data_IF_037811219721
#
_entry.id   IF_037811219721
#
_cell.length_a   1.000
_cell.length_b   1.000
_cell.length_c   1.000
_cell.angle_alpha   90.00
_cell.angle_beta   90.00
_cell.angle_gamma   90.00
#
_symmetry.space_group_name_H-M   'P 1'
#
loop_
_entity.id
_entity.type
_entity.pdbx_description
1 polymer ?
#
# COMPACT_ATOMS: atom_id res chain seq x y z
N UNK A 1 -13.50 16.08 -11.68
CA UNK A 1 -13.37 15.61 -10.11
C UNK A 1 -11.84 16.31 -10.07
N UNK A 2 -11.30 16.58 -9.41
CA UNK A 2 -9.60 16.83 -9.16
C UNK A 2 -9.18 15.84 -8.47
N UNK A 3 -7.89 15.10 -8.97
CA UNK A 3 -7.34 14.59 -8.74
C UNK A 3 -6.27 15.60 -7.90
N UNK A 4 -5.64 15.10 -6.48
CA UNK A 4 -5.02 16.25 -5.69
C UNK A 4 -3.71 15.48 -5.99
N UNK A 5 -2.93 16.67 -6.06
CA UNK A 5 -1.89 16.71 -6.80
C UNK A 5 -0.76 15.62 -5.24
N UNK A 6 0.49 15.11 -5.45
CA UNK A 6 1.08 14.21 -4.74
C UNK A 6 2.49 15.17 -3.82
N UNK A 7 1.99 16.43 -3.22
CA UNK A 7 2.70 17.49 -3.03
C UNK A 7 2.03 17.83 -1.27
N UNK A 8 0.93 17.20 -0.52
CA UNK A 8 1.02 17.17 0.76
C UNK A 8 0.52 16.22 1.42
N UNK A 9 1.19 16.24 2.69
CA UNK A 9 1.06 14.97 3.73
C UNK A 9 -0.48 14.37 3.55
N UNK A 10 -0.51 12.62 4.01
CA UNK A 10 -1.98 12.10 3.77
C UNK A 10 -2.16 11.08 2.59
N UNK A 11 -1.93 9.78 1.91
CA UNK A 11 -2.36 8.84 1.94
C UNK A 11 -1.92 7.66 2.09
N UNK A 12 -2.33 6.97 1.99
CA UNK A 12 -2.39 5.61 1.07
C UNK A 12 -3.94 4.95 0.75
N UNK A 13 -5.31 5.25 0.15
CA UNK A 13 -5.59 4.18 -0.42
C UNK A 13 -6.09 4.69 -1.43
N UNK A 14 -5.35 4.10 -2.85
CA UNK A 14 -5.77 4.10 -4.41
C UNK A 14 -6.90 2.88 -4.97
N UNK A 15 -7.92 3.51 -5.37
CA UNK A 15 -9.18 3.23 -5.75
C UNK A 15 -9.58 3.67 -7.02
N UNK A 16 -9.96 2.52 -8.19
CA UNK A 16 -10.45 2.80 -9.36
C UNK A 16 -11.90 3.80 -9.38
N UNK A 17 -12.07 4.93 -10.20
CA UNK A 17 -12.84 6.13 -9.92
C UNK A 17 -14.17 5.38 -9.63
N UNK A 18 -14.95 4.17 -9.98
CA UNK A 18 -16.27 3.09 -9.93
C UNK A 18 -16.00 2.87 -8.02
N UNK A 19 -14.92 3.55 -7.16
CA UNK A 19 -15.10 2.73 -5.78
C UNK A 19 -15.47 4.18 -4.63
N UNK A 20 -15.44 5.41 -5.81
CA UNK A 20 -15.50 6.52 -5.01
C UNK A 20 -16.35 7.10 -5.21
N UNK A 21 -17.68 7.04 -4.53
CA UNK A 21 -19.13 7.73 -4.51
C UNK A 21 -19.10 9.25 -4.59
N UNK A 22 -20.03 10.26 -4.81
CA UNK A 22 -19.79 11.50 -5.39
C UNK A 22 -19.24 12.59 -4.28
N UNK A 23 -19.82 11.73 -2.26
CA UNK A 23 -19.43 12.68 -1.96
C UNK A 23 -17.75 11.64 -0.51
N UNK A 24 -16.88 11.41 -1.43
CA UNK A 24 -15.41 10.79 -0.73
C UNK A 24 -15.77 9.84 -0.42
N UNK A 25 -17.01 8.83 -0.41
CA UNK A 25 -17.17 7.78 0.69
C UNK A 25 -16.90 6.80 -0.13
N UNK A 26 -15.74 6.09 0.56
CA UNK A 26 -15.25 4.95 0.58
C UNK A 26 -16.29 3.66 0.68
N UNK A 27 -16.65 3.40 -0.89
CA UNK A 27 -17.61 1.82 -1.23
C UNK A 27 -16.54 0.80 -1.19
N UNK A 28 -16.38 0.38 -0.28
CA UNK A 28 -15.94 -1.30 -0.24
C UNK A 28 -16.75 -1.86 -0.89
N UNK A 29 -16.82 -2.11 -2.44
CA UNK A 29 -17.97 -2.97 -2.89
C UNK A 29 -17.96 -4.43 -1.98
N UNK A 30 -19.08 -4.77 -1.32
CA UNK A 30 -19.89 -5.98 -1.13
C UNK A 30 -19.29 -6.31 -1.90
N UNK A 31 -17.97 -7.44 -1.69
CA UNK A 31 -17.28 -8.71 -2.90
C UNK A 31 -16.21 -8.30 -3.50
N UNK A 32 -15.37 -7.31 -2.54
CA UNK A 32 -13.96 -7.48 -2.48
C UNK A 32 -13.52 -8.78 -1.79
N UNK A 33 -12.20 -9.35 -2.33
CA UNK A 33 -11.23 -9.66 -1.14
C UNK A 33 -10.24 -9.07 -0.28
N UNK A 34 -10.22 -9.08 0.62
CA UNK A 34 -8.71 -8.40 1.47
C UNK A 34 -8.24 -9.02 1.64
N UNK A 35 -6.64 -8.90 1.21
CA UNK A 35 -5.01 -9.23 1.64
C UNK A 35 -4.45 -8.30 2.11
N UNK A 36 -3.53 -8.91 3.38
CA UNK A 36 -2.51 -8.40 3.96
C UNK A 36 -1.35 -8.68 3.59
N UNK A 37 -0.48 -8.23 2.91
CA UNK A 37 1.10 -8.38 2.11
C UNK A 37 2.46 -7.60 2.95
N UNK A 38 3.18 -8.60 3.07
CA UNK A 38 4.33 -8.45 3.77
C UNK A 38 5.59 -8.90 3.87
N UNK A 39 7.03 -8.75 3.86
CA UNK A 39 7.74 -9.39 3.94
C UNK A 39 7.89 -11.18 4.68
N UNK A 40 7.39 -11.56 3.83
CA UNK A 40 7.24 -13.29 4.40
C UNK A 40 8.57 -14.04 3.73
N UNK A 41 8.76 -13.40 2.75
CA UNK A 41 9.45 -14.39 1.75
C UNK A 41 10.87 -14.10 2.09
N UNK A 42 11.97 -15.22 2.03
CA UNK A 42 13.40 -14.77 2.14
C UNK A 42 14.38 -15.58 1.33
N UNK A 43 15.22 -15.36 0.71
CA UNK A 43 16.41 -16.01 -0.36
C UNK A 43 16.56 -14.85 -1.77
N UNK A 44 16.90 -15.72 -2.39
CA UNK A 44 16.80 -14.74 -3.97
C UNK A 44 15.81 -14.14 -4.15
N UNK A 45 15.51 -13.00 -4.90
CA UNK A 45 15.00 -11.67 -4.64
C UNK A 45 13.91 -12.43 -5.75
N UNK A 46 14.13 -12.97 -6.72
CA UNK A 46 13.48 -13.53 -8.18
C UNK A 46 12.63 -14.70 -8.01
N UNK A 47 12.77 -15.60 -6.56
CA UNK A 47 12.40 -16.84 -6.31
C UNK A 47 11.19 -16.49 -5.16
N UNK A 48 11.75 -15.16 -4.20
CA UNK A 48 10.62 -14.97 -3.55
C UNK A 48 10.07 -13.88 -3.87
N UNK A 49 9.87 -13.44 -4.97
CA UNK A 49 9.05 -12.31 -5.53
C UNK A 49 8.17 -13.38 -6.26
N UNK A 50 8.43 -14.79 -6.79
CA UNK A 50 7.99 -15.02 -7.79
C UNK A 50 6.96 -16.67 -7.11
N UNK A 51 7.13 -16.63 -5.66
CA UNK A 51 5.84 -17.22 -4.43
C UNK A 51 5.65 -16.22 -4.17
N UNK A 52 5.56 -14.72 -3.73
CA UNK A 52 4.74 -14.17 -3.64
C UNK A 52 3.46 -13.81 -4.63
N UNK A 53 3.43 -13.53 -5.61
CA UNK A 53 2.75 -13.44 -6.85
C UNK A 53 2.17 -14.86 -6.99
N UNK A 54 2.65 -16.02 -6.91
CA UNK A 54 1.77 -17.04 -7.15
C UNK A 54 1.00 -17.45 -5.89
N UNK A 55 1.19 -16.49 -4.60
CA UNK A 55 0.20 -17.00 -3.70
C UNK A 55 -0.92 -15.80 -3.01
N UNK A 56 -0.24 -14.68 -3.96
CA UNK A 56 -1.83 -13.78 -4.12
C UNK A 56 -2.35 -14.28 -4.86
N UNK A 57 -1.86 -14.54 -6.59
CA UNK A 57 -2.84 -14.89 -7.44
C UNK A 57 -3.77 -16.22 -7.31
N UNK A 58 -3.01 -16.61 -6.37
CA UNK A 58 -4.15 -18.57 -5.84
C UNK A 58 -4.44 -17.86 -5.05
N UNK A 59 -4.88 -16.60 -3.92
CA UNK A 59 -5.97 -16.33 -3.15
C UNK A 59 -6.94 -15.84 -3.46
N UNK A 60 -6.71 -14.40 -4.53
CA UNK A 60 -7.51 -13.57 -4.67
C UNK A 60 -7.29 -12.87 -6.61
N UNK A 61 -6.25 -13.88 -7.13
CA UNK A 61 -6.19 -13.07 -8.76
C UNK A 61 -7.29 -13.69 -9.46
N UNK A 62 -7.61 -14.95 -8.83
CA UNK A 62 -8.95 -15.39 -9.90
C UNK A 62 -10.04 -14.66 -9.86
N UNK A 63 -10.18 -13.58 -9.38
CA UNK A 63 -11.22 -12.51 -8.98
C UNK A 63 -11.10 -11.37 -10.87
N UNK A 64 -9.74 -11.58 -10.80
CA UNK A 64 -9.55 -10.32 -11.15
C UNK A 64 -9.49 -11.25 -12.90
N UNK A 65 -9.58 -12.21 -13.27
CA UNK A 65 -9.89 -13.26 -14.68
C UNK A 65 -11.38 -13.25 -14.59
N UNK A 66 -12.05 -13.53 -13.20
CA UNK A 66 -13.84 -13.19 -13.58
C UNK A 66 -13.92 -11.38 -13.71
N UNK A 67 -12.87 -10.63 -13.71
CA UNK A 67 -13.59 -9.24 -14.00
C UNK A 67 -13.79 -8.54 -12.54
N UNK A 68 -13.78 -9.12 -11.69
CA UNK A 68 -14.08 -8.64 -10.12
C UNK A 68 -12.69 -7.39 -9.39
N UNK A 69 -12.75 -6.58 -8.74
CA UNK A 69 -11.56 -6.11 -8.32
C UNK A 69 -11.07 -7.11 -7.12
N UNK A 70 -9.99 -6.73 -7.27
CA UNK A 70 -8.79 -7.16 -5.90
C UNK A 70 -8.23 -6.09 -5.09
N UNK A 71 -8.57 -6.04 -3.65
CA UNK A 71 -8.22 -5.06 -2.95
C UNK A 71 -7.29 -5.65 -2.07
N UNK A 72 -6.09 -4.92 -1.96
CA UNK A 72 -4.96 -5.62 -1.16
C UNK A 72 -4.94 -3.92 0.00
N UNK A 73 -5.71 -4.09 1.13
CA UNK A 73 -5.84 -3.37 2.12
C UNK A 73 -5.03 -2.66 2.72
N UNK A 74 -3.58 -4.05 3.28
CA UNK A 74 -2.47 -3.48 3.84
C UNK A 74 -1.17 -4.02 2.97
N UNK A 75 -0.50 -3.13 2.49
CA UNK A 75 0.69 -3.46 2.77
C UNK A 75 1.85 -2.91 3.28
N UNK A 76 3.56 -2.90 3.19
CA UNK A 76 4.18 -1.75 4.18
C UNK A 76 5.56 -2.52 4.06
N UNK A 77 6.50 -1.94 4.56
CA UNK A 77 7.90 -2.76 4.85
C UNK A 77 8.57 -1.21 5.87
N UNK A 78 9.41 -1.78 6.37
CA UNK A 78 10.38 -0.67 6.63
C UNK A 78 11.25 0.27 6.07
N UNK A 79 10.01 1.25 6.68
CA UNK A 79 10.34 2.70 5.55
C UNK A 79 11.94 3.52 6.28
N UNK A 80 12.32 2.66 6.93
CA UNK A 80 13.94 2.97 7.07
C UNK A 80 14.57 2.74 5.67
N UNK A 81 14.31 2.00 4.84
CA UNK A 81 15.02 1.84 3.36
C UNK A 81 16.05 0.76 3.60
N UNK A 82 16.42 0.43 4.61
CA UNK A 82 17.47 -0.37 4.70
C UNK A 82 17.57 -2.28 4.79
N UNK A 83 16.64 -2.21 5.50
CA UNK A 83 15.67 -3.94 5.31
C UNK A 83 16.11 -4.26 3.92
N UNK A 84 16.99 -5.06 3.23
CA UNK A 84 16.43 -5.53 1.76
C UNK A 84 15.82 -6.91 1.27
N UNK A 85 14.94 -7.84 2.69
CA UNK A 85 14.10 -8.15 2.26
C UNK A 85 12.41 -7.26 1.46
N UNK A 86 12.38 -6.23 3.01
CA UNK A 86 11.31 -5.52 2.77
C UNK A 86 11.28 -4.79 1.33
N UNK A 87 12.51 -4.37 0.97
CA UNK A 87 12.95 -3.49 -0.03
C UNK A 87 12.50 -4.70 -1.76
N UNK A 88 13.08 -5.88 -1.71
CA UNK A 88 12.56 -6.76 -2.49
C UNK A 88 11.32 -6.88 -2.61
N UNK A 89 10.67 -7.26 -1.60
CA UNK A 89 8.91 -7.39 -1.28
C UNK A 89 8.66 -6.13 -2.40
N UNK A 90 8.82 -4.65 -1.49
CA UNK A 90 8.49 -3.45 -2.46
C UNK A 90 8.37 -3.68 -3.64
N UNK A 91 9.28 -3.81 -4.13
CA UNK A 91 9.73 -3.76 -5.70
C UNK A 91 8.77 -4.97 -6.73
N UNK A 92 8.65 -5.99 -6.25
CA UNK A 92 7.82 -7.10 -6.35
C UNK A 92 6.21 -6.61 -6.40
N UNK A 93 5.78 -6.24 -4.98
CA UNK A 93 4.18 -5.70 -4.82
C UNK A 93 3.71 -4.51 -5.84
N UNK A 94 5.31 -3.19 -6.00
CA UNK A 94 4.63 -2.59 -7.11
C UNK A 94 4.46 -3.03 -8.63
N UNK A 95 5.55 -3.82 -8.76
CA UNK A 95 5.44 -4.26 -10.17
C UNK A 95 4.08 -5.25 -10.35
N UNK A 96 3.58 -6.09 -9.30
CA UNK A 96 2.16 -6.72 -9.52
C UNK A 96 1.08 -5.77 -9.37
N UNK A 97 1.18 -4.90 -8.87
CA UNK A 97 0.17 -4.36 -8.31
C UNK A 97 0.45 -3.37 -9.52
N UNK A 98 1.10 -2.58 -10.52
CA UNK A 98 0.55 -1.99 -11.65
C UNK A 98 0.60 -3.09 -12.85
N UNK A 99 1.17 -4.29 -13.01
CA UNK A 99 0.59 -5.28 -13.94
C UNK A 99 -0.96 -5.55 -14.10
N UNK A 100 -1.41 -5.75 -12.76
CA UNK A 100 -2.94 -6.15 -12.32
C UNK A 100 -3.77 -5.13 -12.34
N UNK A 101 -3.36 -4.03 -12.11
CA UNK A 101 -4.28 -2.95 -11.60
C UNK A 101 -4.70 -3.23 -10.82
N UNK A 102 -4.35 -3.36 -9.45
CA UNK A 102 -4.48 -3.72 -8.06
C UNK A 102 -4.99 -2.41 -7.50
N UNK A 103 -6.03 -2.42 -6.74
CA UNK A 103 -6.81 -1.29 -5.99
C UNK A 103 -5.52 -1.94 -4.49
N UNK A 104 -5.00 -0.72 -3.86
CA UNK A 104 -4.75 -0.99 -2.79
C UNK A 104 -4.81 0.44 -1.40
N UNK A 105 -4.16 -0.54 -0.31
CA UNK A 105 -3.64 0.87 0.94
C UNK A 105 -2.50 0.55 1.88
N UNK A 106 -2.36 1.35 2.22
CA UNK A 106 -0.49 1.80 2.30
C UNK A 106 -0.81 1.71 4.20
N UNK A 107 -0.20 0.37 4.63
CA UNK A 107 -0.10 0.46 6.32
C UNK A 107 1.70 0.30 6.22
N UNK A 108 1.71 1.91 7.41
CA UNK A 108 0.43 3.01 7.37
C UNK A 108 0.88 4.21 7.88
N UNK A 109 0.03 5.24 8.15
CA UNK A 109 0.48 6.85 8.38
C UNK A 109 1.41 6.88 9.57
N UNK A 110 1.36 5.95 10.59
CA UNK A 110 1.70 6.73 11.69
C UNK A 110 3.33 6.47 12.23
N UNK A 111 3.76 7.56 12.57
CA UNK A 111 5.16 7.95 13.12
C UNK A 111 5.57 6.88 14.06
N UNK A 112 4.96 7.40 15.57
CA UNK A 112 4.86 6.68 16.40
C UNK A 112 3.76 6.13 17.17
N UNK A 113 4.03 5.22 18.13
CA UNK A 113 2.80 4.54 18.99
C UNK A 113 3.25 4.68 20.56
N UNK A 114 2.49 4.06 21.20
CA UNK A 114 2.51 3.83 22.98
C UNK A 114 2.44 2.21 22.75
N UNK A 115 3.08 2.09 23.83
CA UNK A 115 3.44 1.04 24.23
C UNK A 115 2.85 0.75 25.79
N UNK A 116 2.11 0.35 26.53
CA UNK A 116 2.58 0.11 28.02
C UNK A 116 3.29 1.08 28.94
N UNK A 117 3.03 2.42 28.82
CA UNK A 117 3.43 3.28 29.34
C UNK A 117 4.67 4.09 29.04
N UNK A 118 4.65 3.45 27.63
CA UNK A 118 5.92 4.25 26.55
C UNK A 118 5.57 4.67 26.09
N UNK A 119 5.37 5.92 26.10
CA UNK A 119 5.06 6.86 24.53
C UNK A 119 5.62 7.03 23.48
N UNK A 120 6.30 7.47 22.34
CA UNK A 120 6.61 7.61 21.01
C UNK A 120 7.60 6.48 21.00
N UNK A 121 7.18 5.05 20.80
CA UNK A 121 8.10 3.66 20.28
C UNK A 121 7.64 3.92 18.83
N UNK A 122 9.10 4.36 18.13
CA UNK A 122 9.00 4.76 16.61
C UNK A 122 8.50 3.79 15.81
N UNK A 123 7.59 3.86 15.31
CA UNK A 123 6.84 2.88 14.16
C UNK A 123 7.59 3.31 12.89
N UNK A 124 8.25 2.27 12.62
CA UNK A 124 9.85 2.30 11.37
C UNK A 124 9.08 1.37 10.13
N UNK A 125 8.09 0.78 10.47
CA UNK A 125 7.24 0.59 9.15
C UNK A 125 6.20 1.60 8.75
N UNK A 126 6.30 3.18 9.14
CA UNK A 126 5.17 4.06 9.45
C UNK A 126 5.79 5.24 7.91
N UNK A 127 4.77 5.87 7.34
CA UNK A 127 5.56 6.87 6.25
C UNK A 127 6.07 7.79 6.90
N UNK A 128 5.11 8.24 8.35
CA UNK A 128 5.92 9.24 9.14
C UNK A 128 7.16 8.79 10.02
N UNK A 129 8.21 9.64 9.97
CA UNK A 129 8.95 9.72 11.43
C UNK A 129 8.43 9.96 12.62
N UNK A 130 9.38 9.64 13.78
CA UNK A 130 8.75 9.71 14.78
C UNK A 130 8.02 10.88 14.83
N UNK A 131 8.55 12.24 14.70
CA UNK A 131 8.41 13.90 14.73
C UNK A 131 6.38 13.90 14.41
N UNK A 132 5.88 12.70 13.68
CA UNK A 132 4.60 12.73 13.07
C UNK A 132 4.64 14.33 11.79
N UNK A 133 6.10 14.98 11.99
CA UNK A 133 5.90 15.69 11.12
C UNK A 133 6.82 15.76 9.56
N UNK A 134 7.46 14.55 9.38
CA UNK A 134 8.18 14.69 8.38
C UNK A 134 7.99 12.85 7.50
N UNK A 135 8.25 12.92 6.21
CA UNK A 135 8.04 11.51 5.83
C UNK A 135 9.53 10.82 6.36
N UNK A 136 9.15 9.41 6.77
CA UNK A 136 10.65 8.84 6.82
C UNK A 136 11.28 8.26 5.69
N UNK A 137 10.95 8.07 4.30
CA UNK A 137 11.24 7.90 3.27
C UNK A 137 10.67 8.81 2.26
N UNK A 138 11.62 9.59 1.24
CA UNK A 138 10.55 10.66 0.89
C UNK A 138 10.89 9.68 -0.69
N UNK A 139 11.64 8.77 -0.78
CA UNK A 139 11.35 8.02 -2.29
C UNK A 139 10.73 6.87 -2.10
N UNK A 140 10.20 6.86 -1.00
CA UNK A 140 9.03 5.39 -0.78
C UNK A 140 7.32 6.19 -1.83
N UNK A 141 7.38 7.56 -1.54
CA UNK A 141 6.37 8.14 -2.22
C UNK A 141 6.00 8.24 -3.37
N UNK A 142 6.90 8.50 -3.90
CA UNK A 142 7.32 8.69 -5.56
C UNK A 142 7.37 6.82 -6.25
N UNK A 143 8.16 5.96 -5.30
CA UNK A 143 7.71 4.30 -5.79
C UNK A 143 6.14 4.53 -6.02
N UNK A 144 5.79 4.81 -5.08
CA UNK A 144 3.84 5.13 -4.61
C UNK A 144 2.88 5.21 -6.10
N UNK A 145 3.82 7.09 -6.26
CA UNK A 145 2.98 7.38 -7.31
C UNK A 145 2.90 6.53 -8.93
N UNK A 146 4.10 5.65 -9.02
CA UNK A 146 4.49 5.15 -10.49
C UNK A 146 3.61 3.36 -10.61
N UNK A 147 2.69 3.22 -9.32
CA UNK A 147 1.60 2.73 -9.45
C UNK A 147 0.10 2.77 -8.99
N UNK A 148 0.18 4.20 -9.54
CA UNK A 148 -0.88 4.91 -9.62
C UNK A 148 -1.59 5.47 -10.56
N UNK A 149 -2.28 4.11 -11.29
CA UNK A 149 -3.17 4.65 -13.18
C UNK A 149 -3.66 5.81 -13.30
N UNK A 150 -3.77 6.74 -13.53
CA UNK A 150 -4.70 7.75 -13.74
C UNK A 150 -6.35 7.79 -13.96
N UNK A 151 -6.37 6.26 -13.51
CA UNK A 151 -8.11 5.88 -13.24
C UNK A 151 -8.29 5.51 -11.85
N UNK A 152 -7.28 5.68 -10.97
CA UNK A 152 -7.35 5.38 -9.54
C UNK A 152 -7.29 7.09 -9.14
N UNK A 153 -7.50 7.64 -7.95
CA UNK A 153 -8.21 8.18 -7.25
C UNK A 153 -7.30 8.14 -5.63
N UNK A 154 -6.28 8.92 -5.68
CA UNK A 154 -5.81 8.52 -3.73
C UNK A 154 -6.59 9.28 -2.84
N UNK A 155 -7.14 8.69 -2.00
CA UNK A 155 -8.40 9.34 -0.88
C UNK A 155 -7.93 9.80 0.17
N UNK A 156 -8.04 10.77 0.28
CA UNK A 156 -7.35 11.47 1.50
C UNK A 156 -8.19 10.77 3.42
N UNK A 157 -7.73 9.95 4.17
CA UNK A 157 -8.36 9.80 5.15
C UNK A 157 -7.41 10.84 6.19
N UNK A 158 -7.84 11.73 6.22
CA UNK A 158 -7.23 12.56 7.28
C UNK A 158 -8.26 12.49 8.99
N UNK A 159 -7.26 11.56 9.89
CA UNK A 159 -7.81 11.51 11.30
C UNK A 159 -8.10 12.83 11.77
#
# INVERSE_FOLDING_TARGET
MACMNITTNVVAISLRNGFVGPNKTLVIVTGSLELHSYSWYSGNPYEACGKYVQDVMRAGGFLLDQGWPLFISEFGADERGTNANDNNFLNCFFGLAAERDLDWALWALQGSYYVRGKIGTDKVYGLLDSSWGQLRNASFLQRLSTIQPPSQCMLLIKS
#
